data_IF_361354047726
#
_entry.id   IF_361354047726
#
_cell.length_a   1.000
_cell.length_b   1.000
_cell.length_c   1.000
_cell.angle_alpha   90.00
_cell.angle_beta   90.00
_cell.angle_gamma   90.00
#
_symmetry.space_group_name_H-M   'P 1'
#
loop_
_entity.id
_entity.type
_entity.pdbx_description
1 polymer ?
#
# COMPACT_ATOMS: atom_id res chain seq x y z
N UNK A 1 -46.05 2.94 -81.55
CA UNK A 1 -45.53 1.66 -82.17
C UNK A 1 -44.29 1.30 -80.67
N UNK A 2 -44.44 -0.24 -80.61
CA UNK A 2 -43.72 -0.79 -79.33
C UNK A 2 -43.65 0.12 -78.20
N UNK A 3 -44.63 -0.93 -76.99
CA UNK A 3 -44.85 -1.85 -76.75
C UNK A 3 -43.68 -2.42 -75.53
N UNK A 4 -43.73 -2.83 -74.10
CA UNK A 4 -43.39 -3.36 -73.31
C UNK A 4 -42.24 -2.98 -72.37
N UNK A 5 -42.69 -2.41 -71.17
CA UNK A 5 -41.95 -2.83 -70.22
C UNK A 5 -42.79 -3.23 -68.94
N UNK A 6 -42.10 -4.42 -68.50
CA UNK A 6 -42.72 -5.35 -67.47
C UNK A 6 -41.88 -5.41 -66.16
N UNK A 7 -41.95 -5.43 -64.81
CA UNK A 7 -41.88 -6.03 -63.59
C UNK A 7 -40.91 -7.01 -63.69
N UNK A 8 -39.81 -6.79 -62.30
CA UNK A 8 -39.65 -7.22 -61.66
C UNK A 8 -38.61 -6.89 -60.23
N UNK A 9 -39.07 -7.24 -59.04
CA UNK A 9 -38.04 -7.04 -57.61
C UNK A 9 -37.11 -8.30 -57.41
N UNK A 10 -35.79 -7.77 -57.49
CA UNK A 10 -35.05 -8.76 -56.60
C UNK A 10 -34.02 -7.81 -55.98
N UNK A 11 -33.64 -8.23 -54.41
CA UNK A 11 -33.35 -7.58 -53.67
C UNK A 11 -31.30 -7.85 -53.29
N UNK A 12 -30.62 -6.78 -53.03
CA UNK A 12 -29.50 -6.55 -52.61
C UNK A 12 -29.27 -6.21 -51.19
N UNK A 13 -28.64 -7.04 -50.30
CA UNK A 13 -28.76 -6.88 -49.43
C UNK A 13 -27.25 -6.32 -49.28
N UNK A 14 -27.34 -5.12 -47.95
CA UNK A 14 -25.63 -4.86 -47.72
C UNK A 14 -25.53 -5.26 -46.24
N UNK A 15 -24.45 -6.29 -46.43
CA UNK A 15 -23.80 -6.89 -44.56
C UNK A 15 -22.96 -5.07 -44.24
N UNK A 16 -23.48 -4.53 -43.60
CA UNK A 16 -22.44 -3.85 -42.69
C UNK A 16 -21.77 -4.44 -41.64
N UNK A 17 -20.78 -4.77 -41.81
CA UNK A 17 -19.78 -4.92 -40.56
C UNK A 17 -19.04 -4.01 -40.30
N UNK A 18 -19.88 -3.84 -39.08
CA UNK A 18 -19.50 -2.65 -37.94
C UNK A 18 -18.76 -3.04 -37.18
N UNK A 19 -17.10 -3.31 -37.88
CA UNK A 19 -16.12 -3.12 -37.05
C UNK A 19 -15.93 -2.39 -35.77
N UNK A 20 -16.12 -2.70 -34.84
CA UNK A 20 -15.77 -1.90 -33.52
C UNK A 20 -14.17 -2.13 -33.17
N UNK A 21 -13.79 -1.27 -34.00
CA UNK A 21 -12.38 -0.92 -33.46
C UNK A 21 -12.31 -0.30 -32.30
N UNK A 22 -11.76 -0.77 -31.24
CA UNK A 22 -11.67 -0.12 -29.74
C UNK A 22 -10.61 1.05 -29.90
N UNK A 23 -10.95 2.24 -29.33
CA UNK A 23 -9.83 2.91 -30.13
C UNK A 23 -8.35 2.93 -29.69
N UNK A 24 -7.43 3.29 -30.42
CA UNK A 24 -6.06 3.15 -30.29
C UNK A 24 -5.49 4.12 -28.84
N UNK A 25 -5.60 3.60 -27.69
CA UNK A 25 -5.54 4.27 -26.42
C UNK A 25 -4.02 3.75 -25.87
N UNK A 26 -3.32 3.14 -26.58
CA UNK A 26 -2.37 2.41 -26.24
C UNK A 26 -0.44 3.47 -25.92
N UNK A 27 -0.85 4.30 -26.75
CA UNK A 27 0.61 5.19 -26.76
C UNK A 27 0.81 6.81 -25.94
N UNK A 28 -0.33 6.93 -24.92
CA UNK A 28 -0.76 7.85 -24.17
C UNK A 28 -0.98 7.73 -21.98
N UNK A 29 -1.26 6.08 -22.33
CA UNK A 29 -1.50 5.60 -21.13
C UNK A 29 -0.33 5.70 -20.01
N UNK A 30 -1.03 6.63 -18.91
CA UNK A 30 0.08 6.50 -17.66
C UNK A 30 0.22 5.36 -17.00
N UNK A 31 1.43 4.91 -16.24
CA UNK A 31 1.65 3.59 -15.65
C UNK A 31 0.91 3.39 -14.10
N UNK A 32 -0.06 4.35 -13.54
CA UNK A 32 -0.89 4.27 -13.15
C UNK A 32 -2.06 3.36 -14.00
N UNK A 33 -2.43 3.71 -14.65
CA UNK A 33 -3.66 3.37 -15.31
C UNK A 33 -3.45 1.81 -16.08
N UNK A 34 -1.86 2.35 -16.57
CA UNK A 34 -1.74 0.38 -17.12
C UNK A 34 -2.06 -0.85 -16.17
N UNK A 35 -1.07 -0.24 -15.02
CA UNK A 35 -0.96 -1.47 -13.35
C UNK A 35 -2.30 -1.53 -12.92
N UNK A 36 -3.24 -0.68 -12.79
CA UNK A 36 -4.54 -0.51 -12.46
C UNK A 36 -5.74 -0.96 -13.50
N UNK A 37 -5.51 -1.02 -14.76
CA UNK A 37 -6.46 -2.18 -15.56
C UNK A 37 -5.65 -3.65 -15.85
N UNK A 38 -4.84 -3.64 -15.32
CA UNK A 38 -4.21 -5.01 -15.28
C UNK A 38 -4.46 -5.87 -14.36
N UNK A 39 -4.15 -4.97 -12.88
CA UNK A 39 -4.90 -5.94 -11.96
C UNK A 39 -6.70 -6.74 -12.00
N UNK A 40 -7.54 -4.97 -12.36
CA UNK A 40 -8.92 -5.13 -12.89
C UNK A 40 -9.43 -6.43 -13.80
N UNK A 41 -8.67 -6.35 -14.78
CA UNK A 41 -8.53 -7.77 -15.90
C UNK A 41 -8.16 -9.16 -15.55
N UNK A 42 -7.08 -9.02 -13.96
CA UNK A 42 -6.57 -9.95 -13.86
C UNK A 42 -7.91 -10.71 -12.60
N UNK A 43 -8.21 -10.02 -12.12
CA UNK A 43 -9.33 -10.01 -10.98
C UNK A 43 -10.95 -9.27 -11.03
N UNK A 44 -10.91 -9.40 -11.76
CA UNK A 44 -12.83 -8.63 -12.01
C UNK A 44 -13.36 -8.54 -10.82
N UNK A 45 -13.41 -8.71 -9.89
CA UNK A 45 -13.85 -8.31 -8.34
C UNK A 45 -12.82 -8.14 -7.65
N UNK A 46 -12.48 -7.16 -6.56
CA UNK A 46 -11.44 -7.06 -6.02
C UNK A 46 -11.66 -8.23 -5.25
N UNK A 47 -12.46 -8.74 -4.50
CA UNK A 47 -12.50 -9.44 -3.56
C UNK A 47 -11.85 -11.11 -4.07
N UNK A 48 -11.62 -11.28 -5.30
CA UNK A 48 -10.98 -12.13 -6.07
C UNK A 48 -9.14 -11.75 -5.64
N UNK A 49 -8.86 -11.08 -5.47
CA UNK A 49 -7.41 -10.74 -5.29
C UNK A 49 -6.22 -11.79 -4.31
N UNK A 50 -5.25 -11.79 -4.50
CA UNK A 50 -4.81 -13.39 -3.90
C UNK A 50 -5.84 -14.41 -4.13
N UNK A 51 -6.14 -14.54 -5.69
CA UNK A 51 -6.89 -15.73 -6.07
C UNK A 51 -7.47 -16.23 -4.71
N UNK A 52 -8.39 -14.98 -3.98
CA UNK A 52 -9.56 -15.48 -3.15
C UNK A 52 -10.73 -16.34 -3.63
N UNK A 53 -11.24 -17.68 -3.01
CA UNK A 53 -12.58 -18.11 -3.43
C UNK A 53 -13.61 -17.58 -3.08
N UNK A 54 -13.57 -17.01 -2.00
CA UNK A 54 -14.87 -16.46 -1.29
C UNK A 54 -14.09 -14.69 -0.69
N UNK A 55 -14.77 -13.93 -0.55
CA UNK A 55 -14.76 -12.58 -0.33
C UNK A 55 -13.84 -12.62 1.06
N UNK A 56 -13.16 -12.40 1.73
CA UNK A 56 -12.51 -11.72 3.23
C UNK A 56 -11.83 -10.38 2.77
N UNK A 57 -12.21 -9.84 4.27
CA UNK A 57 -11.46 -8.83 4.91
C UNK A 57 -9.91 -9.08 5.36
N UNK A 58 -9.11 -8.04 4.76
CA UNK A 58 -8.00 -7.90 4.73
C UNK A 58 -6.99 -6.79 3.83
N UNK A 59 -6.05 -6.30 4.36
CA UNK A 59 -5.13 -5.29 4.30
C UNK A 59 -4.47 -5.58 3.05
N UNK A 60 -4.21 -6.01 2.48
CA UNK A 60 -3.46 -6.23 0.65
C UNK A 60 -4.60 -6.21 0.18
N UNK A 61 -5.89 -6.54 0.13
CA UNK A 61 -6.87 -5.72 -0.34
C UNK A 61 -7.53 -4.56 -0.54
N UNK A 62 -7.39 -4.21 0.85
CA UNK A 62 -7.56 -2.91 1.06
C UNK A 62 -6.58 -1.76 0.73
N UNK A 63 -5.42 -2.52 0.70
CA UNK A 63 -4.68 -1.52 0.04
C UNK A 63 -4.63 -1.33 -1.57
N UNK A 64 -4.71 -2.16 -2.41
CA UNK A 64 -4.89 -2.10 -4.33
C UNK A 64 -6.32 -1.30 -4.11
N UNK A 65 -7.54 -1.69 -3.25
CA UNK A 65 -8.83 -1.23 -3.30
C UNK A 65 -8.57 0.25 -2.82
N UNK A 66 -7.70 0.61 -2.36
CA UNK A 66 -7.35 2.06 -1.75
C UNK A 66 -6.28 2.85 -3.07
N UNK A 67 -5.52 1.89 -3.85
CA UNK A 67 -5.02 2.47 -4.87
C UNK A 67 -5.79 2.59 -6.04
N UNK A 68 -6.97 2.19 -6.06
CA UNK A 68 -7.68 2.38 -7.31
C UNK A 68 -8.82 3.88 -6.66
N UNK A 69 -9.06 3.86 -5.55
CA UNK A 69 -9.97 5.22 -5.22
C UNK A 69 -8.89 6.17 -5.52
N UNK A 70 -7.20 6.17 -5.10
CA UNK A 70 -6.49 7.17 -5.44
C UNK A 70 -6.20 7.62 -6.89
N UNK A 71 -6.43 6.44 -7.53
CA UNK A 71 -6.73 6.53 -9.31
C UNK A 71 -7.95 7.50 -10.06
N UNK A 72 -8.93 6.84 -9.03
CA UNK A 72 -10.38 7.61 -9.80
C UNK A 72 -9.59 8.56 -9.40
N UNK A 73 -10.16 9.50 -7.72
CA UNK A 73 -9.58 10.92 -7.96
C UNK A 73 -8.19 11.51 -8.56
N UNK A 74 -7.38 10.50 -9.04
CA UNK A 74 -5.76 10.97 -10.52
C UNK A 74 -6.85 11.23 -11.55
N UNK A 75 -7.87 10.42 -11.81
CA UNK A 75 -8.46 10.67 -13.69
C UNK A 75 -9.42 11.01 -13.83
N UNK A 76 -10.19 10.73 -12.32
CA UNK A 76 -12.13 11.21 -12.91
C UNK A 76 -12.55 10.10 -13.35
N UNK A 77 -11.58 8.57 -13.74
CA UNK A 77 -12.71 7.51 -14.22
C UNK A 77 -13.16 6.79 -13.21
N UNK A 78 -14.47 7.04 -13.02
CA UNK A 78 -15.32 6.14 -12.68
C UNK A 78 -15.32 4.92 -12.21
N UNK A 79 -15.02 4.58 -13.09
CA UNK A 79 -14.38 2.89 -13.68
C UNK A 79 -13.56 2.04 -11.93
N UNK A 80 -12.89 2.94 -11.52
CA UNK A 80 -12.15 2.32 -10.65
C UNK A 80 -12.97 2.62 -9.28
N UNK A 81 -13.82 4.12 -9.22
CA UNK A 81 -14.22 3.70 -7.94
C UNK A 81 -15.54 3.07 -7.78
N UNK A 82 -16.06 2.27 -9.09
CA UNK A 82 -16.88 1.31 -8.79
C UNK A 82 -16.39 -0.29 -8.67
N UNK A 83 -15.02 -0.57 -9.32
CA UNK A 83 -14.65 -1.58 -9.16
C UNK A 83 -14.03 -1.60 -7.66
N UNK A 84 -13.98 -0.35 -6.68
CA UNK A 84 -13.66 -0.21 -4.85
C UNK A 84 -14.48 -0.90 -4.33
N UNK A 85 -15.87 0.11 -4.50
CA UNK A 85 -17.04 -0.20 -3.84
C UNK A 85 -17.85 -1.50 -3.53
N UNK A 86 -16.97 -2.53 -5.14
CA UNK A 86 -17.25 -3.90 -5.36
C UNK A 86 -16.71 -4.51 -3.41
N UNK A 87 -15.59 -4.46 -3.70
CA UNK A 87 -14.96 -4.71 -2.09
C UNK A 87 -15.69 -4.79 -1.02
N UNK A 88 -16.10 -3.42 -1.41
CA UNK A 88 -16.99 -3.20 0.30
C UNK A 88 -17.99 -3.71 0.52
N UNK A 89 -18.78 -3.42 -0.89
CA UNK A 89 -20.07 -3.97 -0.56
C UNK A 89 -20.17 -5.71 -0.48
N UNK A 90 -19.29 -6.65 -0.95
CA UNK A 90 -19.46 -7.89 -0.49
C UNK A 90 -18.69 -7.94 0.77
N UNK A 91 -18.22 -7.22 1.71
CA UNK A 91 -17.99 -7.17 2.87
C UNK A 91 -18.28 -6.62 4.31
N UNK A 92 -19.29 -5.49 3.90
CA UNK A 92 -19.99 -4.82 4.69
C UNK A 92 -21.40 -5.41 4.46
N UNK A 93 -21.98 -5.84 5.81
CA UNK A 93 -23.19 -6.21 6.20
C UNK A 93 -24.42 -5.08 5.75
N UNK A 94 -25.94 -5.24 5.59
CA UNK A 94 -26.65 -4.74 6.18
C UNK A 94 -26.57 -3.75 7.23
N UNK A 95 -26.29 -4.08 8.53
CA UNK A 95 -25.98 -3.77 9.97
C UNK A 95 -24.68 -2.81 9.54
N UNK A 96 -23.76 -2.73 8.72
CA UNK A 96 -22.18 -2.12 8.68
C UNK A 96 -21.44 -3.02 9.54
N UNK A 97 -21.58 -4.06 9.49
CA UNK A 97 -20.59 -5.10 10.19
C UNK A 97 -19.70 -5.54 8.87
N UNK A 98 -18.29 -5.79 9.28
CA UNK A 98 -17.64 -6.42 8.69
C UNK A 98 -17.27 -7.71 8.62
N UNK A 99 -17.64 -8.25 7.79
CA UNK A 99 -18.00 -10.05 7.36
C UNK A 99 -16.58 -10.39 7.48
N UNK A 100 -15.50 -11.61 7.87
CA UNK A 100 -14.84 -12.24 8.47
C UNK A 100 -13.88 -11.59 9.30
N UNK A 101 -14.16 -10.18 9.36
CA UNK A 101 -13.20 -9.71 10.44
C UNK A 101 -13.28 -10.19 11.87
N UNK A 102 -12.21 -10.68 12.38
CA UNK A 102 -12.08 -11.39 13.85
C UNK A 102 -11.49 -9.87 14.84
N UNK A 103 -12.49 -9.19 15.06
CA UNK A 103 -12.49 -8.31 16.47
C UNK A 103 -11.43 -8.82 17.13
N UNK A 104 -11.89 -9.78 17.78
CA UNK A 104 -11.07 -10.09 19.38
C UNK A 104 -9.31 -10.98 18.94
N UNK A 105 -8.94 -11.21 17.70
CA UNK A 105 -7.98 -10.77 17.72
C UNK A 105 -6.62 -9.89 17.73
N UNK A 106 -7.54 -8.76 17.60
CA UNK A 106 -6.54 -7.32 17.93
C UNK A 106 -5.71 -7.40 17.09
N UNK A 107 -6.08 -7.84 15.40
CA UNK A 107 -5.04 -7.59 14.89
C UNK A 107 -5.03 -6.30 13.75
N UNK A 108 -3.40 -5.63 14.07
CA UNK A 108 -3.74 -4.35 13.48
C UNK A 108 -3.97 -4.04 11.90
N UNK A 109 -4.44 -5.48 11.40
CA UNK A 109 -3.94 -5.39 10.03
C UNK A 109 -5.31 -5.22 9.49
N UNK A 110 -6.28 -4.91 10.44
CA UNK A 110 -7.80 -5.37 10.08
C UNK A 110 -7.85 -3.90 9.99
N UNK A 111 -7.31 -2.66 10.48
CA UNK A 111 -7.55 -1.16 10.62
C UNK A 111 -7.43 -0.96 8.64
N UNK A 112 -6.20 -1.43 8.15
CA UNK A 112 -5.61 -0.98 7.16
C UNK A 112 -7.10 -0.75 5.96
N UNK A 113 -7.90 -1.51 6.02
CA UNK A 113 -8.79 -1.86 4.97
C UNK A 113 -10.03 -0.55 5.51
N UNK A 114 -9.97 -0.56 6.20
CA UNK A 114 -11.41 0.70 6.88
C UNK A 114 -10.62 1.74 5.75
N UNK A 115 -9.69 2.06 5.24
CA UNK A 115 -9.21 3.74 5.02
C UNK A 115 -10.12 3.51 3.58
N UNK A 116 -10.59 3.04 3.08
CA UNK A 116 -11.23 2.69 1.76
C UNK A 116 -13.03 3.42 2.03
N UNK A 117 -13.35 3.59 3.61
CA UNK A 117 -14.95 3.33 4.22
C UNK A 117 -14.43 5.18 3.67
N UNK A 118 -13.93 5.78 3.67
CA UNK A 118 -13.97 7.34 4.05
C UNK A 118 -14.66 7.93 2.47
N UNK A 119 -13.87 7.56 1.66
CA UNK A 119 -14.53 7.90 0.11
C UNK A 119 -15.80 7.71 0.02
N UNK A 120 -15.50 6.50 0.06
CA UNK A 120 -17.43 5.87 -0.18
C UNK A 120 -18.21 6.22 1.12
N UNK A 121 -17.71 6.49 2.24
CA UNK A 121 -19.30 7.20 2.99
C UNK A 121 -19.12 8.77 2.27
N UNK A 122 -18.04 9.39 2.14
CA UNK A 122 -18.30 10.72 1.56
C UNK A 122 -19.05 10.85 0.21
N UNK A 123 -18.85 9.79 -0.44
CA UNK A 123 -19.66 9.93 -1.67
C UNK A 123 -21.19 9.18 -1.82
N UNK A 124 -21.48 8.35 -0.49
CA UNK A 124 -22.43 7.87 -0.56
C UNK A 124 -23.64 8.01 0.50
N UNK A 125 -23.00 8.89 1.62
CA UNK A 125 -23.61 9.04 2.97
C UNK A 125 -24.11 7.79 3.30
N UNK A 126 -23.72 6.51 2.94
CA UNK A 126 -24.55 5.39 3.92
C UNK A 126 -23.52 4.72 5.04
N UNK A 127 -24.56 5.29 6.54
CA UNK A 127 -24.23 4.75 7.49
C UNK A 127 -23.61 3.72 7.92
N UNK A 128 -23.66 2.40 6.43
CA UNK A 128 -22.65 1.30 7.32
C UNK A 128 -21.44 1.58 7.06
N UNK A 129 -20.89 2.23 6.07
CA UNK A 129 -19.79 2.53 6.52
C UNK A 129 -19.34 3.38 7.00
N UNK A 130 -19.99 3.77 7.94
CA UNK A 130 -19.53 4.69 9.06
C UNK A 130 -19.59 3.60 10.42
N UNK A 131 -20.67 2.70 10.50
CA UNK A 131 -20.75 1.78 11.24
C UNK A 131 -19.53 0.77 11.59
N UNK A 132 -19.25 0.80 10.49
CA UNK A 132 -17.82 -0.15 9.95
C UNK A 132 -16.45 0.29 10.93
N UNK A 133 -16.17 1.66 10.27
CA UNK A 133 -15.19 2.98 10.28
C UNK A 133 -15.23 2.46 12.16
N UNK A 134 -16.54 3.25 12.83
CA UNK A 134 -16.51 3.26 14.34
C UNK A 134 -15.85 1.88 15.12
N UNK A 135 -16.37 0.57 14.45
CA UNK A 135 -15.69 -0.59 14.74
C UNK A 135 -14.01 -0.71 15.00
N UNK A 136 -13.49 -0.21 13.57
CA UNK A 136 -12.32 -0.41 13.73
C UNK A 136 -11.50 0.84 13.96
N UNK A 137 -12.46 1.85 14.87
CA UNK A 137 -11.90 2.88 15.72
C UNK A 137 -11.92 2.24 16.88
N UNK A 138 -13.10 1.83 17.21
CA UNK A 138 -13.51 0.85 18.73
C UNK A 138 -11.61 -0.33 18.76
N UNK A 139 -11.68 -0.90 18.16
CA UNK A 139 -10.52 -1.83 17.84
C UNK A 139 -9.39 -1.35 18.61
N UNK A 140 -8.69 -0.11 17.79
CA UNK A 140 -7.96 0.94 18.23
C UNK A 140 -7.83 1.49 19.69
N UNK A 141 -9.08 1.84 20.02
CA UNK A 141 -9.10 2.01 21.34
C UNK A 141 -8.65 0.99 22.55
N UNK A 142 -9.10 0.08 21.89
CA UNK A 142 -8.93 -1.55 23.13
C UNK A 142 -7.61 -1.89 23.08
N UNK A 143 -7.31 -1.93 21.66
CA UNK A 143 -5.83 -2.19 21.23
C UNK A 143 -4.48 -3.05 22.38
N UNK A 144 -4.34 -4.21 22.49
CA UNK A 144 -3.41 -4.00 23.50
C UNK A 144 -2.22 -3.36 23.62
N UNK A 145 -1.53 -3.01 24.61
CA UNK A 145 -0.43 -1.50 24.55
C UNK A 145 0.80 -2.53 25.32
N UNK A 146 2.22 -2.29 24.95
CA UNK A 146 3.48 -1.67 25.79
C UNK A 146 3.50 -0.59 26.68
N UNK A 147 4.11 -1.17 28.18
CA UNK A 147 4.56 0.17 28.99
C UNK A 147 4.33 1.54 28.47
N UNK A 148 4.55 1.75 27.70
CA UNK A 148 4.66 3.10 27.19
C UNK A 148 3.57 3.48 26.02
N UNK A 149 2.60 2.70 25.74
CA UNK A 149 1.24 2.87 25.20
C UNK A 149 1.61 2.60 23.60
N UNK A 150 2.65 2.28 23.05
CA UNK A 150 3.05 1.56 21.88
C UNK A 150 1.57 0.35 21.84
N UNK A 151 0.94 -0.50 19.99
CA UNK A 151 0.03 -0.96 19.96
C UNK A 151 0.57 -2.39 19.77
N UNK A 152 0.66 -3.16 20.85
CA UNK A 152 0.86 -4.29 19.89
C UNK A 152 0.44 -4.42 18.58
N UNK A 153 1.47 -5.21 17.79
CA UNK A 153 0.89 -6.04 16.11
C UNK A 153 -0.60 -6.67 16.55
N UNK A 154 -0.30 -7.39 17.28
CA UNK A 154 -1.78 -8.39 17.33
C UNK A 154 -2.03 -8.95 18.58
N UNK A 155 -2.93 -9.28 19.26
CA UNK A 155 -2.65 -10.14 20.17
C UNK A 155 -1.95 -11.34 20.16
N UNK A 156 -1.64 -12.61 19.26
CA UNK A 156 -0.83 -13.22 19.61
C UNK A 156 0.89 -12.70 19.46
N UNK A 157 1.11 -11.58 19.32
CA UNK A 157 2.45 -10.82 19.19
C UNK A 157 2.57 -9.86 20.64
N UNK A 158 2.63 -10.57 21.75
CA UNK A 158 2.22 -9.73 23.01
C UNK A 158 3.71 -8.80 23.04
N UNK A 159 3.51 -7.54 23.75
CA UNK A 159 4.53 -7.10 23.27
C UNK A 159 5.44 -6.14 22.33
N UNK A 160 5.02 -6.44 21.35
CA UNK A 160 5.45 -6.73 20.11
C UNK A 160 5.00 -5.39 19.46
N UNK A 161 5.77 -4.24 18.82
CA UNK A 161 5.73 -3.32 17.65
C UNK A 161 6.24 -3.18 16.42
N UNK A 162 5.35 -3.45 15.34
CA UNK A 162 6.04 -3.13 13.99
C UNK A 162 5.79 -2.57 12.95
N UNK A 163 6.83 -1.91 11.98
CA UNK A 163 6.99 -0.72 11.47
C UNK A 163 5.72 -0.37 10.40
N UNK A 164 4.97 -2.03 10.09
CA UNK A 164 4.32 -2.41 9.00
C UNK A 164 2.68 -1.91 10.08
N UNK A 165 2.56 -1.77 11.17
CA UNK A 165 1.51 -1.69 12.06
C UNK A 165 1.18 -0.21 12.07
N UNK A 166 2.41 0.68 11.84
CA UNK A 166 2.10 2.29 11.97
C UNK A 166 1.31 2.45 10.73
N UNK A 167 1.64 1.88 9.32
CA UNK A 167 0.96 2.00 8.21
C UNK A 167 -0.46 1.66 8.49
N UNK A 168 -0.87 0.76 9.35
CA UNK A 168 -2.03 -0.01 9.08
C UNK A 168 -3.13 0.73 10.36
N UNK A 169 -3.00 0.98 11.41
CA UNK A 169 -3.22 2.12 12.11
C UNK A 169 -3.36 3.60 11.89
N UNK A 170 -1.90 4.41 11.74
CA UNK A 170 -1.58 5.85 12.17
C UNK A 170 -2.58 6.79 11.23
N UNK A 171 -2.28 6.13 9.58
CA UNK A 171 -3.47 7.54 8.70
C UNK A 171 -4.87 7.08 8.94
N UNK A 172 -5.34 5.81 9.47
CA UNK A 172 -6.44 5.35 9.57
C UNK A 172 -6.77 6.60 10.43
N UNK A 173 -6.36 6.20 11.43
CA UNK A 173 -6.72 7.13 12.85
C UNK A 173 -6.93 8.55 12.70
N UNK A 174 -5.47 9.10 11.86
CA UNK A 174 -5.97 11.01 11.79
C UNK A 174 -6.74 10.72 10.93
N UNK A 175 -7.41 10.34 9.81
CA UNK A 175 -8.20 10.53 8.51
C UNK A 175 -9.63 10.27 9.52
N UNK A 176 -9.75 9.47 10.32
CA UNK A 176 -11.06 9.75 11.19
C UNK A 176 -11.34 10.41 12.46
N UNK A 177 -10.42 10.86 12.85
CA UNK A 177 -10.03 12.13 13.21
C UNK A 177 -10.11 13.32 13.13
N UNK A 178 -10.14 13.58 11.59
CA UNK A 178 -10.09 14.63 10.85
C UNK A 178 -11.96 14.55 10.31
N UNK A 179 -12.17 13.66 9.76
CA UNK A 179 -13.60 13.32 9.69
C UNK A 179 -14.64 13.67 10.64
N UNK A 180 -14.38 13.00 11.28
CA UNK A 180 -15.44 12.78 12.86
C UNK A 180 -14.76 13.52 13.77
N UNK A 181 -14.02 14.64 13.86
CA UNK A 181 -13.64 15.52 14.79
C UNK A 181 -13.22 14.97 15.99
N UNK A 182 -12.26 13.86 16.16
CA UNK A 182 -11.82 13.64 17.42
C UNK A 182 -10.22 13.95 17.32
N UNK A 183 -10.07 14.94 17.77
CA UNK A 183 -8.35 15.47 17.92
C UNK A 183 -7.57 14.18 18.35
N UNK A 184 -8.42 14.17 19.19
CA UNK A 184 -7.15 12.82 20.23
C UNK A 184 -6.23 12.03 19.23
N UNK A 185 -7.10 11.70 18.17
CA UNK A 185 -6.62 10.62 17.09
C UNK A 185 -5.49 11.28 16.82
N UNK A 186 -5.07 12.12 16.64
CA UNK A 186 -3.74 13.26 15.95
C UNK A 186 -2.41 12.78 17.42
N UNK A 187 -2.64 13.27 18.58
CA UNK A 187 -1.63 12.85 19.51
C UNK A 187 -1.26 11.20 19.58
N UNK A 188 -2.36 10.42 19.50
CA UNK A 188 -2.41 8.87 19.35
C UNK A 188 -1.44 8.51 17.98
N UNK A 189 -1.89 8.93 16.95
CA UNK A 189 -0.82 8.20 16.07
C UNK A 189 0.63 9.06 15.73
N UNK A 190 0.50 10.11 16.65
CA UNK A 190 2.04 11.13 16.43
C UNK A 190 2.80 9.84 17.75
N UNK A 191 2.42 9.62 18.98
CA UNK A 191 3.07 8.93 20.06
C UNK A 191 3.64 7.51 19.02
N UNK A 192 2.58 7.07 18.27
CA UNK A 192 2.91 5.80 17.83
C UNK A 192 4.40 5.70 16.76
N UNK A 193 4.40 6.88 15.90
CA UNK A 193 5.33 6.99 15.46
C UNK A 193 6.87 7.47 15.94
N UNK A 194 6.62 8.34 16.30
CA UNK A 194 7.95 8.53 17.55
C UNK A 194 8.26 7.75 18.25
N UNK A 195 6.95 6.48 18.53
CA UNK A 195 7.88 5.76 20.02
C UNK A 195 8.36 4.34 18.80
N UNK A 196 7.81 3.72 17.91
CA UNK A 196 8.31 3.25 16.88
C UNK A 196 10.11 3.79 16.80
N UNK A 197 9.65 4.75 16.25
CA UNK A 197 11.78 5.37 15.92
C UNK A 197 12.75 5.72 16.96
N UNK A 198 11.81 5.44 17.82
CA UNK A 198 12.45 5.85 19.13
C UNK A 198 13.42 4.47 19.50
N UNK A 199 12.47 3.27 19.23
CA UNK A 199 12.65 1.92 19.73
C UNK A 199 13.78 0.92 18.56
N UNK A 200 13.62 1.52 17.44
CA UNK A 200 14.01 0.59 16.04
C UNK A 200 14.76 1.61 14.73
N UNK A 201 14.95 2.55 15.40
CA UNK A 201 15.75 3.34 14.81
C UNK A 201 17.51 2.88 15.00
N UNK A 202 18.16 2.87 14.21
CA UNK A 202 19.54 2.18 14.01
C UNK A 202 20.61 3.92 13.89
N UNK A 203 21.52 4.36 14.60
CA UNK A 203 22.06 5.87 14.11
C UNK A 203 22.94 5.37 13.35
N UNK A 204 23.75 4.16 13.30
CA UNK A 204 25.10 4.07 12.42
C UNK A 204 24.43 3.84 11.00
N UNK A 205 23.18 3.06 10.62
CA UNK A 205 22.59 3.09 9.56
C UNK A 205 21.99 4.22 8.77
N UNK A 206 21.00 4.63 10.13
CA UNK A 206 20.17 5.75 9.98
C UNK A 206 18.64 4.63 9.08
N UNK A 207 18.68 3.84 9.51
CA UNK A 207 17.46 2.66 9.20
C UNK A 207 17.22 2.22 10.34
N UNK A 208 15.61 1.63 10.02
CA UNK A 208 14.25 1.31 11.26
C UNK A 208 14.65 -0.65 11.11
N UNK A 209 14.76 -1.29 12.07
CA UNK A 209 14.95 -2.00 11.98
C UNK A 209 13.29 -2.42 11.99
N UNK A 210 12.59 -3.69 11.36
CA UNK A 210 10.85 -4.49 10.93
C UNK A 210 10.35 -4.10 12.51
N UNK A 211 10.89 -4.96 13.53
CA UNK A 211 10.23 -5.30 14.77
C UNK A 211 10.55 -4.73 16.28
N UNK A 212 10.04 -4.59 17.27
CA UNK A 212 10.80 -4.26 18.44
C UNK A 212 9.96 -5.01 19.20
N UNK A 213 10.02 -5.84 20.37
CA UNK A 213 9.91 -7.09 21.48
C UNK A 213 10.27 -5.87 22.61
N UNK A 214 9.31 -5.28 23.54
CA UNK A 214 9.44 -4.61 24.97
C UNK A 214 9.82 -6.02 25.80
N UNK A 215 9.48 -6.91 25.79
CA UNK A 215 9.54 -8.12 26.93
C UNK A 215 11.07 -8.69 26.28
N UNK A 216 11.10 -8.61 24.95
CA UNK A 216 13.03 -9.48 24.88
C UNK A 216 12.69 -10.66 24.76
N UNK A 217 11.81 -11.32 25.04
CA UNK A 217 11.38 -12.99 25.32
C UNK A 217 11.51 -13.50 23.60
N UNK A 218 11.19 -12.96 22.84
CA UNK A 218 11.22 -13.35 21.51
C UNK A 218 12.75 -13.62 20.83
N UNK A 219 13.00 -14.97 20.56
CA UNK A 219 14.40 -15.72 20.04
C UNK A 219 15.02 -14.11 19.30
N UNK A 220 14.31 -13.74 18.28
CA UNK A 220 14.74 -12.82 16.95
C UNK A 220 15.02 -11.46 18.00
N UNK A 221 14.48 -11.08 19.15
CA UNK A 221 14.81 -9.89 19.78
C UNK A 221 16.48 -9.80 20.23
N UNK A 222 16.88 -8.65 20.38
CA UNK A 222 18.00 -8.25 20.59
C UNK A 222 17.71 -8.80 22.43
N UNK A 223 18.68 -9.02 22.72
CA UNK A 223 18.72 -9.24 24.42
C UNK A 223 18.66 -7.60 25.39
N UNK A 224 19.49 -6.67 24.56
CA UNK A 224 19.66 -5.17 24.65
C UNK A 224 18.30 -4.08 24.63
N UNK A 225 18.20 -3.92 23.23
CA UNK A 225 17.21 -3.19 22.79
C UNK A 225 15.87 -3.99 22.44
N UNK A 226 15.91 -5.26 22.40
CA UNK A 226 14.38 -6.06 21.87
C UNK A 226 14.26 -5.66 20.43
N UNK A 227 15.02 -4.87 19.29
CA UNK A 227 14.93 -5.14 17.75
C UNK A 227 15.23 -6.53 17.33
N UNK A 228 14.49 -6.38 16.29
CA UNK A 228 14.90 -7.94 15.12
C UNK A 228 16.54 -7.39 15.15
N UNK A 229 16.33 -8.12 14.59
CA UNK A 229 18.18 -8.36 13.86
C UNK A 229 18.30 -7.82 12.33
N UNK A 230 17.68 -7.12 11.48
CA UNK A 230 17.65 -6.58 10.03
C UNK A 230 16.92 -6.03 9.70
N UNK A 231 17.22 -4.86 8.41
CA UNK A 231 16.65 -3.57 7.94
C UNK A 231 15.60 -4.58 6.61
N UNK A 232 14.29 -4.93 7.15
CA UNK A 232 13.64 -5.50 6.03
C UNK A 232 12.75 -4.40 5.24
N UNK A 233 13.28 -4.20 3.79
CA UNK A 233 12.20 -3.27 3.13
C UNK A 233 11.50 -2.76 3.33
N UNK A 234 10.64 -3.48 2.89
CA UNK A 234 8.61 -2.97 2.60
C UNK A 234 8.50 -2.55 4.36
N UNK A 235 9.23 -3.31 5.25
CA UNK A 235 8.55 -2.74 7.02
C UNK A 235 9.02 -1.09 6.63
N UNK A 236 9.76 -0.69 6.27
CA UNK A 236 10.73 0.58 6.42
C UNK A 236 9.51 1.61 5.25
N UNK A 237 9.35 0.58 3.82
CA UNK A 237 8.62 1.14 3.03
C UNK A 237 6.67 1.44 3.61
N UNK A 238 6.69 0.87 4.32
CA UNK A 238 5.59 1.50 4.98
C UNK A 238 5.42 1.88 5.89
N UNK A 239 6.31 2.17 6.74
CA UNK A 239 6.76 3.41 7.97
C UNK A 239 6.92 5.00 7.03
N UNK A 240 7.92 4.98 6.12
CA UNK A 240 7.53 5.66 4.93
C UNK A 240 6.34 6.33 4.53
N UNK A 241 5.07 5.12 3.97
CA UNK A 241 4.19 5.78 3.08
C UNK A 241 3.22 6.33 4.91
N UNK A 242 3.21 5.60 6.14
CA UNK A 242 2.81 6.40 7.09
C UNK A 242 2.48 7.83 7.27
N UNK A 243 4.31 7.84 7.32
CA UNK A 243 4.75 9.14 7.49
C UNK A 243 3.90 10.13 6.72
N UNK A 244 4.10 9.83 5.53
CA UNK A 244 3.28 11.09 4.34
C UNK A 244 1.85 10.95 3.99
N UNK A 245 1.48 9.81 4.71
CA UNK A 245 -0.08 10.01 4.60
C UNK A 245 -1.04 10.69 6.07
N UNK A 246 -0.31 10.37 7.16
CA UNK A 246 -0.29 10.67 8.48
C UNK A 246 -0.10 12.61 7.95
N UNK A 247 0.87 12.80 7.79
CA UNK A 247 0.87 15.16 7.18
C UNK A 247 0.12 14.70 6.56
N UNK A 248 -1.27 14.40 5.69
CA UNK A 248 -1.98 15.24 4.74
C UNK A 248 -3.36 15.27 5.47
N UNK A 249 -3.45 14.70 7.21
CA UNK A 249 -4.86 14.77 7.95
C UNK A 249 -4.14 15.80 9.29
N UNK A 250 -2.69 15.16 9.41
CA UNK A 250 -2.30 16.17 11.20
C UNK A 250 -2.33 17.69 11.01
N UNK A 251 -3.59 18.44 11.10
CA UNK A 251 -2.95 20.21 11.36
C UNK A 251 -1.76 20.34 11.65
N UNK A 252 -1.41 21.22 10.83
CA UNK A 252 -0.08 22.15 11.67
C UNK A 252 0.20 22.30 12.78
N UNK A 253 -0.08 22.58 13.65
CA UNK A 253 -0.11 23.28 15.48
C UNK A 253 -0.45 22.06 16.07
N UNK A 254 -0.25 20.60 15.79
CA UNK A 254 -0.50 19.51 16.14
C UNK A 254 0.95 19.48 16.70
N UNK A 255 1.25 18.99 17.92
CA UNK A 255 2.45 18.93 18.83
C UNK A 255 2.96 17.53 18.81
N UNK A 256 4.53 17.53 18.11
CA UNK A 256 5.48 16.71 17.85
C UNK A 256 4.94 16.52 15.90
N UNK A 257 3.95 17.15 15.25
CA UNK A 257 4.20 17.09 13.54
C UNK A 257 5.46 17.54 13.00
N UNK A 258 6.50 18.35 13.65
CA UNK A 258 7.33 18.36 13.55
C UNK A 258 8.58 17.52 13.86
N UNK A 259 8.47 16.77 14.74
CA UNK A 259 9.56 15.30 15.03
C UNK A 259 8.90 14.52 13.83
N UNK A 260 7.75 14.08 13.47
CA UNK A 260 6.93 13.45 12.44
C UNK A 260 7.53 13.58 11.38
N UNK A 261 8.12 14.99 10.71
CA UNK A 261 8.65 15.95 9.64
C UNK A 261 10.11 15.87 9.82
N UNK A 262 10.65 15.74 10.56
CA UNK A 262 12.11 15.27 10.53
C UNK A 262 13.06 14.06 10.66
N UNK A 263 11.48 13.08 11.20
CA UNK A 263 12.14 11.77 11.05
C UNK A 263 11.85 11.67 9.35
N UNK A 264 10.59 12.14 8.46
CA UNK A 264 10.37 11.77 6.93
C UNK A 264 11.77 12.59 6.42
N UNK A 265 12.47 13.60 6.76
CA UNK A 265 13.23 14.30 6.08
C UNK A 265 15.00 13.53 6.47
N UNK A 266 14.89 12.79 7.48
CA UNK A 266 15.94 12.09 7.64
C UNK A 266 15.69 10.38 7.48
N UNK A 267 14.57 10.29 6.84
CA UNK A 267 14.31 8.76 6.20
C UNK A 267 14.63 8.73 4.83
N UNK A 268 13.83 10.13 4.03
CA UNK A 268 14.46 10.42 2.96
C UNK A 268 15.76 10.47 2.33
N UNK A 269 16.66 11.10 3.41
CA UNK A 269 18.17 10.90 3.01
C UNK A 269 18.52 9.60 3.04
N UNK A 270 18.07 9.18 3.95
CA UNK A 270 18.28 7.28 3.96
C UNK A 270 18.46 6.49 2.67
N UNK A 271 16.79 6.56 2.61
CA UNK A 271 16.63 5.73 1.62
C UNK A 271 17.67 6.27 0.15
N UNK A 272 17.42 7.11 -0.08
CA UNK A 272 18.76 7.96 -1.50
C UNK A 272 20.10 7.25 -0.99
N UNK A 273 20.37 7.32 -0.04
CA UNK A 273 21.84 6.73 0.51
C UNK A 273 21.67 5.12 -0.16
N UNK A 274 20.48 4.31 0.27
CA UNK A 274 20.79 2.86 -0.12
C UNK A 274 20.41 2.76 -1.18
N UNK A 275 19.93 3.79 -2.07
CA UNK A 275 19.27 3.37 -3.32
C UNK A 275 20.63 2.44 -4.25
N UNK A 276 20.23 1.03 -5.14
CA UNK A 276 21.18 0.39 -5.99
C UNK A 276 21.55 1.49 -7.01
N UNK A 277 23.27 1.92 -7.29
CA UNK A 277 23.34 3.01 -8.17
C UNK A 277 23.25 2.02 -10.00
N UNK A 278 22.98 0.85 -10.04
CA UNK A 278 22.61 0.39 -10.96
C UNK A 278 21.16 0.17 -11.65
N UNK A 279 20.19 -0.53 -11.15
CA UNK A 279 18.78 -0.32 -10.88
C UNK A 279 17.96 1.02 -10.68
N UNK A 280 18.66 1.65 -9.85
CA UNK A 280 17.93 2.88 -9.05
C UNK A 280 16.78 2.51 -8.30
N UNK A 281 16.88 1.17 -7.83
CA UNK A 281 15.52 0.19 -6.97
C UNK A 281 16.24 0.05 -5.92
N UNK A 282 16.09 -1.16 -4.69
CA UNK A 282 16.24 -1.40 -3.20
C UNK A 282 16.38 -2.88 -3.26
N UNK A 283 16.98 -3.33 -2.28
CA UNK A 283 17.72 -4.53 -1.65
C UNK A 283 15.92 -5.04 -1.06
N UNK A 284 15.75 -6.29 -0.99
CA UNK A 284 14.79 -6.73 0.45
C UNK A 284 15.48 -6.89 1.62
N UNK A 285 16.60 -6.83 1.67
CA UNK A 285 17.25 -6.69 3.02
C UNK A 285 18.37 -4.90 2.75
N UNK A 286 18.01 -3.88 3.55
CA UNK A 286 17.76 -2.55 2.44
C UNK A 286 19.63 -2.11 2.65
N UNK A 287 20.02 -2.61 3.74
CA UNK A 287 21.76 -1.96 3.70
C UNK A 287 22.60 -3.17 3.07
N UNK A 288 22.25 -4.24 2.79
CA UNK A 288 22.98 -5.64 2.67
C UNK A 288 23.19 -5.81 1.17
N UNK A 289 23.04 -5.18 0.11
CA UNK A 289 22.89 -5.18 -1.09
C UNK A 289 24.37 -5.87 -2.20
N UNK A 290 25.42 -5.85 -1.19
CA UNK A 290 26.14 -6.66 -1.91
C UNK A 290 26.50 -8.18 -1.60
N UNK A 291 25.70 -8.76 -0.80
CA UNK A 291 25.75 -9.96 0.49
C UNK A 291 24.50 -10.86 -0.89
N UNK A 292 25.26 -11.75 -1.10
CA UNK A 292 25.23 -13.10 -2.19
C UNK A 292 23.46 -13.22 -1.40
N UNK A 293 22.70 -13.80 -2.32
CA UNK A 293 21.32 -14.17 -2.22
C UNK A 293 20.17 -13.37 -1.94
N UNK A 294 20.41 -11.72 -1.41
CA UNK A 294 19.80 -10.75 -1.70
C UNK A 294 18.88 -10.41 -2.60
N UNK A 295 18.20 -9.80 -3.24
CA UNK A 295 17.49 -9.23 -4.10
C UNK A 295 17.11 -8.29 -4.46
N UNK A 296 16.79 -7.02 -5.29
CA UNK A 296 16.05 -5.85 -5.31
C UNK A 296 14.47 -6.90 -5.36
N UNK A 297 13.97 -5.88 -4.48
CA UNK A 297 12.22 -5.87 -4.49
C UNK A 297 11.57 -5.12 -4.48
N UNK A 298 10.60 -5.53 -5.32
CA UNK A 298 9.21 -4.60 -6.04
C UNK A 298 8.26 -3.86 -5.03
N UNK A 299 8.14 -4.48 -3.88
CA UNK A 299 7.15 -3.45 -2.97
C UNK A 299 7.63 -2.51 -2.22
N UNK A 300 9.10 -2.37 -1.84
CA UNK A 300 9.36 -1.72 -1.23
C UNK A 300 10.08 -0.69 -1.92
N UNK A 301 10.27 -1.00 -3.32
CA UNK A 301 10.87 0.35 -4.41
C UNK A 301 9.24 0.96 -4.59
N UNK A 302 8.27 0.35 -4.44
CA UNK A 302 7.40 1.04 -4.84
C UNK A 302 7.09 1.97 -3.15
N UNK A 303 7.13 1.20 -2.16
CA UNK A 303 6.63 2.27 -1.39
C UNK A 303 7.81 3.69 -1.01
N UNK A 304 8.87 2.94 -1.21
CA UNK A 304 10.26 4.23 -1.35
C UNK A 304 9.99 5.81 -2.26
N UNK A 305 9.29 4.94 -3.20
CA UNK A 305 8.86 5.79 -4.40
C UNK A 305 7.96 6.82 -3.98
N UNK A 306 6.74 5.95 -3.52
CA UNK A 306 5.75 7.15 -3.43
C UNK A 306 5.92 7.59 -2.39
N UNK A 307 7.08 7.45 -1.12
CA UNK A 307 6.95 8.15 -0.28
C UNK A 307 7.88 9.31 -0.54
N UNK A 308 8.97 8.88 -1.13
CA UNK A 308 9.82 9.93 -1.74
C UNK A 308 8.77 11.40 -3.04
N UNK A 309 7.86 10.81 -3.71
CA UNK A 309 7.69 11.70 -4.55
C UNK A 309 6.43 12.46 -3.66
N UNK A 310 5.64 11.81 -2.80
CA UNK A 310 4.62 12.43 -1.86
C UNK A 310 5.36 13.88 -1.29
N UNK A 311 6.53 13.24 -0.70
CA UNK A 311 6.79 14.12 0.10
C UNK A 311 7.70 15.26 -1.05
N UNK A 312 7.86 15.26 -1.79
CA UNK A 312 8.63 16.04 -2.70
C UNK A 312 6.89 17.15 -3.12
N UNK A 313 6.15 16.76 -3.78
CA UNK A 313 4.67 17.24 -3.94
C UNK A 313 4.14 17.85 -2.70
N UNK A 314 4.60 17.38 -1.55
CA UNK A 314 3.85 18.49 -0.54
C UNK A 314 4.96 19.30 -0.25
N UNK A 315 6.07 19.51 -0.71
CA UNK A 315 7.35 20.39 -0.17
C UNK A 315 7.79 19.66 1.37
N UNK A 316 7.47 18.57 1.47
CA UNK A 316 8.48 18.29 2.88
C UNK A 316 9.79 18.14 2.88
N UNK A 317 10.20 17.40 1.39
CA UNK A 317 11.58 17.47 0.52
C UNK A 317 12.22 18.03 0.03
N UNK A 318 13.35 18.75 -0.24
CA UNK A 318 13.81 19.68 -1.32
C UNK A 318 13.62 18.54 -2.93
N UNK A 319 14.10 19.62 -3.82
CA UNK A 319 14.05 19.45 -5.12
C UNK A 319 14.90 18.18 -5.78
N UNK A 320 15.56 18.52 -4.87
CA UNK A 320 17.12 17.48 -5.10
C UNK A 320 16.78 16.03 -5.21
N UNK A 321 15.61 15.66 -4.51
CA UNK A 321 14.76 13.56 -4.71
C UNK A 321 14.24 13.94 -5.35
N UNK A 322 14.28 14.88 -6.36
CA UNK A 322 13.35 14.45 -7.82
C UNK A 322 13.77 13.51 -9.25
N UNK A 323 15.56 13.46 -8.93
CA UNK A 323 16.36 13.13 -9.75
C UNK A 323 16.54 11.35 -9.37
N UNK A 324 16.45 11.33 -7.77
CA UNK A 324 16.65 9.91 -7.15
C UNK A 324 15.43 9.25 -7.53
N UNK A 325 14.26 10.37 -7.32
CA UNK A 325 12.91 9.42 -7.11
C UNK A 325 12.26 9.11 -8.95
N UNK A 326 12.91 9.80 -9.76
CA UNK A 326 13.28 9.89 -11.45
C UNK A 326 13.52 8.41 -11.52
N UNK A 327 14.89 8.23 -11.36
CA UNK A 327 15.86 6.82 -11.12
C UNK A 327 15.27 5.68 -11.19
N UNK A 328 14.39 6.00 -9.28
CA UNK A 328 13.79 5.09 -9.09
C UNK A 328 12.50 4.36 -9.66
N UNK A 329 11.57 5.49 -10.04
CA UNK A 329 10.85 5.00 -10.87
C UNK A 329 11.11 4.36 -12.20
N UNK A 330 12.31 4.83 -13.26
CA UNK A 330 12.60 4.01 -14.34
C UNK A 330 12.77 2.74 -14.22
N UNK A 331 13.81 2.67 -12.89
CA UNK A 331 14.30 1.53 -12.12
C UNK A 331 13.30 0.67 -12.07
N UNK A 332 12.26 0.75 -11.11
CA UNK A 332 10.94 0.07 -10.86
C UNK A 332 10.15 -0.23 -12.19
N UNK A 333 9.85 0.38 -13.24
CA UNK A 333 9.03 0.15 -14.69
C UNK A 333 10.27 -0.99 -15.13
N UNK A 334 11.69 -1.07 -15.52
CA UNK A 334 12.48 -1.05 -15.91
C UNK A 334 12.47 -2.99 -15.62
N UNK A 335 12.53 -3.13 -14.25
CA UNK A 335 12.98 -4.24 -13.36
C UNK A 335 12.12 -5.00 -13.27
N UNK A 336 11.16 -4.41 -12.96
CA UNK A 336 9.95 -5.18 -12.20
C UNK A 336 9.03 -5.17 -12.90
N UNK A 337 8.24 -4.76 -13.63
CA UNK A 337 7.10 -4.69 -15.03
C UNK A 337 7.84 -5.68 -16.59
N UNK A 338 6.48 -6.72 -16.55
CA UNK A 338 6.60 -7.19 -17.66
C UNK A 338 5.03 -7.44 -18.90
N UNK A 339 5.19 -6.92 -19.96
CA UNK A 339 4.12 -6.90 -21.02
C UNK A 339 3.78 -8.04 -21.10
N UNK A 340 2.33 -9.00 -21.31
CA UNK A 340 2.03 -10.53 -21.47
C UNK A 340 1.19 -9.98 -22.61
N UNK A 341 1.14 -11.04 -23.23
CA UNK A 341 0.70 -11.07 -24.65
C UNK A 341 -0.93 -10.33 -24.77
N UNK A 342 -1.47 -10.27 -23.81
CA UNK A 342 -2.83 -10.35 -23.06
C UNK A 342 -2.72 -8.63 -23.32
N UNK A 343 -1.45 -7.77 -23.78
CA UNK A 343 -1.44 -6.39 -23.48
C UNK A 343 -1.50 -6.03 -21.61
N UNK A 344 -1.74 -6.89 -20.75
CA UNK A 344 -1.71 -6.20 -19.22
C UNK A 344 -0.16 -6.13 -19.18
N UNK A 345 0.19 -5.83 -17.52
CA UNK A 345 1.11 -5.88 -17.06
C UNK A 345 1.80 -6.94 -16.02
N UNK A 346 2.46 -7.54 -15.59
CA UNK A 346 2.59 -7.98 -14.46
C UNK A 346 3.99 -7.78 -13.54
N UNK A 347 3.39 -7.60 -12.44
CA UNK A 347 4.73 -6.97 -11.21
C UNK A 347 5.24 -7.98 -10.54
N UNK A 348 6.73 -8.18 -10.76
CA UNK A 348 7.50 -9.13 -10.08
C UNK A 348 8.04 -8.83 -9.67
N UNK A 349 9.45 -9.82 -8.85
CA UNK A 349 10.06 -9.79 -7.74
C UNK A 349 9.44 -9.44 -6.54
N UNK A 350 8.02 -9.92 -5.78
CA UNK A 350 7.40 -9.31 -4.85
C UNK A 350 7.91 -10.05 -4.26
N UNK A 351 8.06 -10.27 -2.65
CA UNK A 351 7.93 -11.01 -1.59
C UNK A 351 6.63 -10.93 -1.33
N UNK A 352 6.20 -12.25 -1.23
CA UNK A 352 4.94 -13.02 -0.71
C UNK A 352 4.33 -12.37 0.73
N UNK A 353 5.32 -12.80 1.45
CA UNK A 353 5.19 -12.20 2.96
C UNK A 353 6.61 -12.30 3.73
N UNK A 354 6.49 -11.99 4.88
CA UNK A 354 7.55 -11.64 5.74
C UNK A 354 6.92 -11.18 7.56
N UNK A 355 7.45 -11.83 8.00
CA UNK A 355 6.86 -11.32 9.42
C UNK A 355 8.15 -11.90 11.09
N UNK A 356 8.03 -12.01 12.13
CA UNK A 356 8.95 -12.23 13.31
C UNK A 356 8.27 -13.20 14.13
N UNK A 357 8.79 -14.07 14.45
CA UNK A 357 8.26 -15.03 15.50
C UNK A 357 7.63 -16.23 15.00
N UNK A 358 6.60 -16.19 15.54
CA UNK A 358 5.95 -17.84 15.07
C UNK A 358 5.71 -18.52 15.94
N UNK A 359 5.59 -20.00 15.68
CA UNK A 359 5.45 -21.61 16.48
C UNK A 359 6.72 -22.02 16.31
N UNK A 360 6.48 -23.06 16.97
CA UNK A 360 8.05 -24.41 16.55
C UNK A 360 8.05 -24.95 15.46
N UNK A 361 7.06 -24.94 15.10
CA UNK A 361 7.32 -25.43 13.72
C UNK A 361 7.60 -24.55 12.23
N UNK A 362 7.50 -23.51 12.25
CA UNK A 362 7.89 -22.18 11.33
C UNK A 362 8.44 -21.00 12.09
N UNK A 363 9.92 -21.33 12.91
CA UNK A 363 9.75 -20.02 13.81
C UNK A 363 10.94 -18.92 12.76
N UNK A 364 10.47 -17.59 12.40
CA UNK A 364 11.02 -16.67 11.66
C UNK A 364 11.76 -15.49 12.60
N UNK A 365 13.08 -16.19 12.31
CA UNK A 365 14.13 -15.45 13.43
C UNK A 365 14.68 -13.87 13.26
N UNK A 366 13.86 -13.47 11.81
CA UNK A 366 14.36 -11.85 11.42
C UNK A 366 15.59 -12.20 10.63
N UNK A 367 15.92 -13.15 10.75
CA UNK A 367 17.87 -13.24 10.22
C UNK A 367 17.61 -12.86 8.70
N UNK A 368 18.78 -13.20 7.97
CA UNK A 368 18.96 -12.27 6.63
C UNK A 368 18.11 -13.59 5.60
N UNK A 369 19.44 -14.65 6.18
CA UNK A 369 18.41 -15.95 5.77
C UNK A 369 16.93 -16.06 5.71
N UNK A 370 16.22 -16.05 6.44
CA UNK A 370 14.70 -16.32 6.62
C UNK A 370 14.45 -14.91 6.06
N UNK A 371 14.89 -13.68 5.82
CA UNK A 371 13.86 -12.58 4.64
C UNK A 371 14.01 -13.16 3.34
N UNK A 372 15.57 -13.81 2.99
CA UNK A 372 15.73 -13.86 1.94
C UNK A 372 14.73 -15.45 1.69
N UNK A 373 14.59 -16.56 2.43
CA UNK A 373 14.10 -17.45 2.39
C UNK A 373 12.40 -17.41 1.97
N UNK A 374 12.29 -16.09 2.32
CA UNK A 374 10.73 -16.21 2.45
C UNK A 374 10.34 -15.95 0.01
N UNK A 375 8.86 -16.36 -0.10
CA UNK A 375 8.62 -16.70 -1.57
C UNK A 375 8.75 -15.11 -2.31
N UNK A 376 9.40 -15.11 -3.28
CA UNK A 376 9.36 -14.29 -4.17
C UNK A 376 8.23 -14.40 -5.36
N UNK A 377 7.26 -13.95 -5.37
CA UNK A 377 6.16 -13.86 -6.39
C UNK A 377 5.84 -13.16 -7.50
N UNK A 378 4.81 -12.98 -7.98
CA UNK A 378 4.19 -12.17 -9.19
C UNK A 378 2.69 -11.56 -8.63
N UNK A 379 2.75 -10.36 -8.96
CA UNK A 379 1.54 -9.87 -9.08
C UNK A 379 0.93 -10.01 -7.71
N UNK A 380 2.01 -9.72 -6.46
CA UNK A 380 1.35 -9.78 -4.73
C UNK A 380 0.81 -8.04 -4.82
N UNK A 381 -0.44 -8.54 -4.07
CA UNK A 381 -0.81 -7.09 -3.72
C UNK A 381 -0.55 -6.31 -3.12
N UNK A 382 0.93 -6.12 -2.37
CA UNK A 382 1.17 -5.41 -1.82
C UNK A 382 2.48 -4.63 -2.83
N UNK A 383 2.97 -5.63 -3.82
CA UNK A 383 3.82 -4.41 -4.85
C UNK A 383 2.11 -3.66 -5.71
N UNK A 384 1.34 -4.61 -6.46
CA UNK A 384 1.07 -4.13 -7.31
C UNK A 384 0.28 -3.07 -6.54
N UNK A 385 -0.86 -2.97 -5.27
CA UNK A 385 -1.04 -1.43 -4.75
C UNK A 385 -0.41 -0.45 -4.44
N UNK A 386 0.82 -0.98 -3.73
CA UNK A 386 1.72 0.25 -3.78
C UNK A 386 2.48 0.98 -5.37
N UNK A 387 2.12 0.01 -6.16
CA UNK A 387 3.26 0.32 -7.44
C UNK A 387 2.12 2.04 -7.48
N UNK A 388 0.70 1.25 -7.88
CA UNK A 388 -0.23 2.31 -8.60
C UNK A 388 -0.10 3.94 -7.65
N UNK A 389 0.03 3.38 -6.35
CA UNK A 389 0.21 4.68 -5.50
C UNK A 389 1.34 5.54 -5.77
N UNK A 390 2.66 4.62 -6.05
CA UNK A 390 3.72 5.44 -6.30
C UNK A 390 3.80 5.93 -7.67
N UNK A 391 3.00 5.18 -8.71
CA UNK A 391 3.00 6.22 -10.19
C UNK A 391 2.07 7.36 -9.98
N UNK A 392 1.02 7.38 -9.58
CA UNK A 392 0.27 8.54 -8.92
C UNK A 392 0.99 9.50 -8.87
N UNK A 393 1.69 9.65 -7.90
CA UNK A 393 2.46 10.81 -6.82
C UNK A 393 3.63 10.81 -7.77
N UNK A 394 4.09 9.85 -8.62
CA UNK A 394 5.46 10.02 -9.43
C UNK A 394 5.09 11.14 -10.82
N UNK A 395 3.88 10.82 -11.16
CA UNK A 395 3.33 11.31 -12.56
C UNK A 395 2.85 12.70 -11.79
N UNK A 396 2.41 13.10 -10.98
CA UNK A 396 1.98 14.73 -10.25
C UNK A 396 3.28 15.14 -9.88
N UNK A 397 4.52 14.58 -9.34
CA UNK A 397 5.86 15.54 -9.57
C UNK A 397 6.16 15.68 -10.75
N UNK A 398 5.82 15.30 -11.73
CA UNK A 398 6.66 15.20 -12.90
C UNK A 398 5.48 16.54 -14.35
N UNK A 399 4.16 16.03 -13.81
CA UNK A 399 3.15 17.25 -14.31
C UNK A 399 3.28 18.96 -14.06
N UNK A 400 3.98 18.98 -13.16
CA UNK A 400 4.94 20.30 -12.51
C UNK A 400 6.07 20.95 -13.02
#
# INVERSE_FOLDING_TARGET
MNRNLLKLIVACGAVCFIACTAPQKAETEKWSERMARSEMKRFPEPWMIEKAKVPRWGYTHGLVVKSMLEEWKHTGDSTYYEYAKIYADSLIDTDGHIKTMKYLSFNIDNVNGGKILFDLYAQSGDERYKIAMDTLRKQMAEQPRTSEGGFWHKLRYPHQMWLDGIFMASPYLVQYGSTFQEPALYDEAVKQILLIARKTYDPTTGLYYHGWDESREQKWANPETGCSPNFWSRSIGWYGAALVDVLDYLPQETTGRDSVMQILQRLAKTLVKYQDPQSGTWYQVTDQGAREGNYLESSATALFIYTLAKAVNKGYIGKDYIQPTRKAFDGMVKTFTRLEEDGSYTITNCCAVAGLGGDSKRYRDGSFEYYISEPVIENDPKSVGSFILAAIEYEKMTDK
#
